data_IF_647639728200
#
_entry.id   IF_647639728200
#
_cell.length_a   1.000
_cell.length_b   1.000
_cell.length_c   1.000
_cell.angle_alpha   90.00
_cell.angle_beta   90.00
_cell.angle_gamma   90.00
#
_symmetry.space_group_name_H-M   'P 1'
#
loop_
_entity.id
_entity.type
_entity.pdbx_description
1 polymer ?
#
# COMPACT_ATOMS: atom_id res chain seq x y z
N UNK A 1 -4.37 41.41 5.44
CA UNK A 1 -3.93 39.88 6.14
C UNK A 1 -5.85 39.15 5.60
N UNK A 2 -5.96 38.19 5.84
CA UNK A 2 -7.25 37.87 5.46
C UNK A 2 -7.48 37.79 6.62
N UNK A 3 -8.34 38.90 7.15
CA UNK A 3 -8.55 39.53 8.47
C UNK A 3 -9.26 38.46 9.78
N UNK A 4 -9.97 37.26 9.35
CA UNK A 4 -10.65 36.32 9.83
C UNK A 4 -9.90 34.94 10.12
N UNK A 5 -8.61 34.47 9.90
CA UNK A 5 -8.18 33.22 10.10
C UNK A 5 -8.51 32.41 11.67
N UNK A 6 -8.23 32.99 12.33
CA UNK A 6 -8.12 32.72 14.01
C UNK A 6 -9.90 32.18 14.30
N UNK A 7 -10.59 33.18 14.09
CA UNK A 7 -12.59 33.14 13.60
C UNK A 7 -13.31 31.74 12.43
N UNK A 8 -12.30 31.90 11.51
CA UNK A 8 -12.44 31.05 10.24
C UNK A 8 -12.91 29.44 10.95
N UNK A 9 -14.27 29.31 10.77
CA UNK A 9 -14.96 27.71 11.26
C UNK A 9 -14.60 26.79 9.93
N UNK A 10 -14.10 27.16 8.65
CA UNK A 10 -14.32 26.17 7.95
C UNK A 10 -12.67 25.98 7.29
N UNK A 11 -11.77 26.90 7.83
CA UNK A 11 -9.98 26.23 7.08
C UNK A 11 -9.08 26.81 8.11
N UNK A 12 -8.32 25.79 8.33
CA UNK A 12 -7.50 26.31 9.39
C UNK A 12 -6.25 26.74 9.07
N UNK A 13 -6.07 26.48 7.74
CA UNK A 13 -4.81 26.90 6.47
C UNK A 13 -5.25 28.49 6.31
N UNK A 14 -4.21 29.00 6.26
CA UNK A 14 -4.56 30.68 5.37
C UNK A 14 -4.37 30.28 3.57
N UNK A 15 -5.53 30.53 3.15
CA UNK A 15 -6.41 30.74 1.60
C UNK A 15 -6.48 29.25 1.13
N UNK A 16 -6.61 28.21 2.22
CA UNK A 16 -6.62 26.52 1.41
C UNK A 16 -7.95 26.48 0.50
N UNK A 17 -8.80 28.12 0.62
CA UNK A 17 -9.93 27.36 -0.27
C UNK A 17 -9.17 27.78 -1.44
N UNK A 18 -8.47 28.41 -2.17
CA UNK A 18 -7.48 29.04 -3.69
C UNK A 18 -7.36 27.50 -4.11
N UNK A 19 -7.07 27.36 -5.01
CA UNK A 19 -7.10 25.92 -5.92
C UNK A 19 -5.80 25.83 -5.89
N UNK A 20 -4.72 26.87 -5.89
CA UNK A 20 -3.23 26.53 -5.76
C UNK A 20 -2.77 25.65 -4.35
N UNK A 21 -3.44 26.35 -3.46
CA UNK A 21 -3.30 26.16 -1.67
C UNK A 21 -3.80 24.40 -1.77
N UNK A 22 -4.80 24.39 -2.59
CA UNK A 22 -6.20 23.06 -1.61
C UNK A 22 -4.82 22.03 -3.10
N UNK A 23 -4.24 22.34 -3.78
CA UNK A 23 -3.40 21.02 -4.36
C UNK A 23 -2.00 20.96 -3.55
N UNK A 24 -1.62 22.25 -3.57
CA UNK A 24 -0.38 21.93 -2.94
C UNK A 24 -0.21 21.52 -1.07
N UNK A 25 -1.18 21.73 -0.49
CA UNK A 25 -1.26 21.29 0.70
C UNK A 25 -1.38 20.12 1.17
N UNK A 26 -1.70 19.18 0.43
CA UNK A 26 -1.47 17.78 0.73
C UNK A 26 -0.01 17.14 0.15
N UNK A 27 0.85 17.81 -0.83
CA UNK A 27 2.21 17.31 -1.11
C UNK A 27 2.94 17.53 0.43
N UNK A 28 2.99 19.06 0.46
CA UNK A 28 3.69 19.66 1.37
C UNK A 28 3.68 19.40 2.65
N UNK A 29 2.37 19.13 2.98
CA UNK A 29 1.76 19.07 4.82
C UNK A 29 2.96 16.97 4.92
N UNK A 30 2.91 16.06 4.04
CA UNK A 30 3.21 15.02 4.21
C UNK A 30 5.20 15.37 4.85
N UNK A 31 5.96 16.06 3.67
CA UNK A 31 7.05 16.58 4.16
C UNK A 31 7.19 17.26 5.55
N UNK A 32 6.40 18.30 5.26
CA UNK A 32 6.57 19.18 6.74
C UNK A 32 6.25 18.80 7.83
N UNK A 33 5.55 17.06 7.87
CA UNK A 33 5.06 16.75 9.68
C UNK A 33 6.43 15.65 9.37
N UNK A 34 7.27 15.44 8.38
CA UNK A 34 8.31 14.21 8.24
C UNK A 34 7.15 12.58 8.39
N UNK A 35 6.22 12.98 7.42
CA UNK A 35 5.00 11.64 6.92
C UNK A 35 6.03 11.02 5.67
N UNK A 36 6.55 11.84 5.25
CA UNK A 36 7.60 11.04 3.82
C UNK A 36 8.82 12.43 3.73
N UNK A 37 9.12 11.46 2.66
CA UNK A 37 11.10 12.54 2.56
C UNK A 37 11.41 12.18 0.94
N UNK A 38 12.26 13.09 0.87
CA UNK A 38 12.33 13.50 -0.63
C UNK A 38 13.67 11.90 -1.51
N UNK A 39 13.73 10.94 -0.33
CA UNK A 39 14.48 9.51 -0.41
C UNK A 39 13.36 8.77 -0.63
N UNK A 40 12.62 9.23 0.03
CA UNK A 40 11.28 7.77 -0.22
C UNK A 40 10.24 8.41 -1.19
N UNK A 41 10.34 9.52 -1.72
CA UNK A 41 9.69 9.75 -2.97
C UNK A 41 10.42 8.92 -4.48
N UNK A 42 11.80 9.64 -4.15
CA UNK A 42 12.59 8.97 -5.12
C UNK A 42 12.60 7.78 -5.55
N UNK A 43 13.18 7.00 -4.19
CA UNK A 43 12.85 5.37 -4.32
C UNK A 43 11.53 5.25 -4.81
N UNK A 44 10.66 5.39 -4.69
CA UNK A 44 8.81 4.53 -5.43
C UNK A 44 9.24 4.96 -6.60
N UNK A 45 9.27 6.46 -6.83
CA UNK A 45 9.38 6.79 -8.44
C UNK A 45 10.54 6.03 -9.25
N UNK A 46 11.76 5.54 -8.75
CA UNK A 46 12.14 4.34 -9.27
C UNK A 46 12.13 3.01 -9.14
N UNK A 47 11.00 2.35 -8.05
CA UNK A 47 10.23 1.27 -7.89
C UNK A 47 9.62 0.96 -9.04
N UNK A 48 8.77 2.08 -9.22
CA UNK A 48 7.71 2.27 -10.19
C UNK A 48 8.21 1.99 -11.74
N UNK A 49 9.34 3.06 -11.73
CA UNK A 49 9.92 2.65 -13.29
C UNK A 49 11.04 1.44 -13.46
N UNK A 50 11.56 1.12 -12.89
CA UNK A 50 11.83 -0.85 -13.10
C UNK A 50 10.58 -1.97 -13.00
N UNK A 51 9.74 -1.53 -11.87
CA UNK A 51 8.77 -2.24 -12.43
C UNK A 51 7.75 -2.57 -13.52
N UNK A 52 7.97 -1.20 -14.60
CA UNK A 52 7.41 -0.96 -15.48
C UNK A 52 8.01 -1.70 -16.41
N UNK A 53 9.33 -1.65 -16.44
CA UNK A 53 10.64 -2.12 -17.58
C UNK A 53 10.76 -3.75 -17.38
N UNK A 54 10.23 -4.24 -16.36
CA UNK A 54 10.46 -5.48 -15.72
C UNK A 54 8.71 -5.82 -16.72
N UNK A 55 7.93 -5.72 -16.00
CA UNK A 55 6.36 -5.37 -16.97
C UNK A 55 6.72 -5.83 -18.51
N UNK A 56 7.35 -5.08 -19.01
CA UNK A 56 7.90 -4.65 -20.63
C UNK A 56 8.53 -5.73 -20.90
N UNK A 57 9.83 -6.06 -20.38
CA UNK A 57 10.38 -7.14 -20.83
C UNK A 57 9.23 -8.54 -20.78
N UNK A 58 8.69 -8.99 -19.81
CA UNK A 58 7.79 -10.10 -19.52
C UNK A 58 6.91 -9.84 -20.98
N UNK A 59 5.65 -9.01 -21.18
CA UNK A 59 5.04 -9.40 -22.17
C UNK A 59 5.84 -9.19 -23.43
N UNK A 60 7.47 -8.81 -24.10
CA UNK A 60 8.01 -9.06 -24.99
C UNK A 60 8.27 -10.50 -25.01
N UNK A 61 8.41 -11.32 -23.73
CA UNK A 61 8.87 -12.55 -24.27
C UNK A 61 8.08 -13.63 -23.90
N UNK A 62 6.51 -13.37 -23.60
CA UNK A 62 5.14 -13.76 -23.59
C UNK A 62 4.92 -13.88 -24.91
N UNK A 63 4.63 -13.14 -25.65
CA UNK A 63 4.29 -12.46 -26.90
C UNK A 63 5.46 -13.78 -27.76
N UNK A 64 6.78 -13.33 -27.38
CA UNK A 64 7.88 -14.54 -28.22
C UNK A 64 7.77 -15.72 -28.05
N UNK A 65 7.03 -16.39 -26.91
CA UNK A 65 6.75 -17.54 -26.77
C UNK A 65 5.37 -18.58 -27.07
N UNK A 66 4.15 -17.46 -27.52
CA UNK A 66 3.35 -17.35 -27.49
C UNK A 66 3.23 -17.81 -29.14
N UNK A 67 3.95 -17.13 -30.11
CA UNK A 67 4.03 -16.51 -31.13
C UNK A 67 4.70 -18.76 -31.82
N UNK A 68 5.89 -18.67 -30.85
CA UNK A 68 6.99 -19.85 -31.00
C UNK A 68 5.79 -21.03 -31.04
N UNK A 69 5.23 -21.20 -29.81
CA UNK A 69 4.00 -22.49 -29.10
C UNK A 69 3.02 -22.56 -30.78
N UNK A 70 2.68 -21.65 -31.24
CA UNK A 70 1.43 -21.72 -32.02
C UNK A 70 2.58 -22.08 -33.47
N UNK A 71 3.65 -21.80 -33.87
CA UNK A 71 4.07 -22.27 -35.28
C UNK A 71 4.46 -23.69 -34.56
N UNK A 72 5.31 -24.02 -33.59
CA UNK A 72 5.30 -25.49 -33.49
C UNK A 72 4.97 -26.53 -33.50
N UNK A 73 3.07 -26.29 -33.27
CA UNK A 73 2.13 -27.03 -33.21
C UNK A 73 1.84 -27.72 -35.04
N UNK A 74 1.96 -26.80 -35.38
CA UNK A 74 1.55 -26.44 -37.26
C UNK A 74 2.89 -27.36 -37.54
N UNK A 75 3.87 -26.90 -37.52
CA UNK A 75 4.64 -27.71 -38.05
C UNK A 75 4.65 -29.21 -37.50
N UNK A 76 4.42 -29.76 -36.18
CA UNK A 76 4.03 -31.03 -35.62
C UNK A 76 2.70 -31.46 -36.45
N UNK A 77 1.87 -31.06 -36.22
CA UNK A 77 0.61 -31.15 -37.79
C UNK A 77 1.13 -31.27 -38.99
N UNK A 78 1.73 -30.55 -39.37
CA UNK A 78 2.28 -31.27 -40.99
C UNK A 78 3.39 -32.33 -40.63
N UNK A 79 4.10 -32.64 -40.26
CA UNK A 79 4.44 -33.78 -40.23
C UNK A 79 3.94 -35.42 -39.42
N UNK A 80 2.98 -34.72 -39.03
CA UNK A 80 2.02 -35.85 -38.85
C UNK A 80 1.30 -36.47 -40.48
N UNK A 81 0.81 -35.62 -40.63
CA UNK A 81 -0.06 -35.66 -42.23
C UNK A 81 0.69 -36.23 -43.28
N UNK A 82 1.96 -35.63 -42.92
CA UNK A 82 3.21 -36.08 -43.80
C UNK A 82 3.35 -37.61 -43.28
N UNK A 83 3.46 -38.22 -42.46
CA UNK A 83 3.61 -39.43 -41.91
C UNK A 83 2.49 -40.19 -42.26
N UNK A 84 1.36 -40.12 -41.98
CA UNK A 84 0.27 -40.61 -42.44
C UNK A 84 -0.15 -40.88 -43.58
N UNK A 85 0.42 -39.97 -44.52
CA UNK A 85 0.81 -40.43 -45.95
C UNK A 85 1.77 -41.53 -46.45
N UNK A 86 2.92 -41.40 -45.40
CA UNK A 86 3.66 -42.03 -46.21
C UNK A 86 5.22 -41.52 -46.31
N UNK A 87 4.83 -39.73 -46.73
CA UNK A 87 5.65 -38.82 -47.47
C UNK A 87 6.97 -38.24 -46.95
N UNK A 88 7.24 -39.01 -45.53
CA UNK A 88 8.18 -39.01 -44.26
C UNK A 88 8.50 -39.63 -43.53
N UNK A 89 9.74 -39.42 -43.29
CA UNK A 89 10.14 -40.52 -41.89
C UNK A 89 9.32 -40.27 -40.29
N UNK A 90 9.18 -41.04 -39.77
CA UNK A 90 8.37 -40.45 -38.10
C UNK A 90 9.86 -39.43 -37.34
N UNK A 91 9.02 -38.03 -37.16
CA UNK A 91 9.74 -37.39 -36.34
C UNK A 91 9.68 -37.17 -34.83
N UNK A 92 11.14 -37.03 -34.49
CA UNK A 92 10.94 -36.37 -33.16
C UNK A 92 9.81 -34.94 -32.89
N UNK A 93 9.43 -34.97 -31.32
CA UNK A 93 8.84 -33.97 -31.22
C UNK A 93 9.56 -32.79 -31.34
N UNK A 94 10.71 -32.51 -31.45
CA UNK A 94 11.41 -30.99 -31.71
C UNK A 94 11.99 -31.36 -33.44
N UNK A 95 10.90 -31.67 -33.99
CA UNK A 95 11.17 -31.11 -35.58
C UNK A 95 10.81 -29.74 -35.66
N UNK A 96 11.90 -29.44 -37.06
CA UNK A 96 11.92 -27.88 -37.36
C UNK A 96 11.56 -27.70 -38.84
N UNK A 97 10.83 -26.80 -38.74
CA UNK A 97 10.43 -25.45 -40.01
C UNK A 97 11.36 -26.46 -41.36
N UNK A 98 12.60 -26.21 -41.29
CA UNK A 98 14.09 -26.46 -41.76
C UNK A 98 14.13 -27.86 -42.15
N UNK A 99 13.72 -28.92 -41.28
CA UNK A 99 14.44 -29.93 -41.35
C UNK A 99 13.06 -31.22 -41.65
N UNK A 100 11.63 -30.52 -41.87
CA UNK A 100 10.84 -31.29 -42.14
C UNK A 100 10.28 -31.07 -43.53
N UNK A 101 10.76 -29.69 -44.43
CA UNK A 101 10.77 -28.71 -45.19
C UNK A 101 11.90 -29.99 -46.23
N UNK A 102 13.07 -29.85 -45.75
CA UNK A 102 13.69 -30.82 -46.62
C UNK A 102 14.01 -32.13 -47.09
N UNK A 103 13.59 -32.96 -46.06
CA UNK A 103 12.62 -34.11 -46.39
C UNK A 103 11.26 -34.35 -46.88
N UNK A 104 10.65 -33.37 -47.00
CA UNK A 104 9.34 -33.59 -48.17
C UNK A 104 9.33 -32.85 -49.25
N UNK A 105 10.68 -32.23 -49.57
CA UNK A 105 11.71 -32.48 -50.63
C UNK A 105 12.22 -33.41 -51.72
N UNK A 106 12.29 -34.76 -50.57
CA UNK A 106 12.59 -36.51 -51.40
C UNK A 106 11.64 -37.15 -50.67
N UNK A 107 10.65 -37.21 -50.69
CA UNK A 107 9.29 -38.47 -49.95
C UNK A 107 10.56 -39.41 -50.34
N UNK A 108 10.67 -40.03 -49.00
CA UNK A 108 10.94 -42.12 -48.90
C UNK A 108 10.04 -42.48 -48.32
N UNK A 109 9.33 -43.41 -49.21
CA UNK A 109 8.16 -44.01 -48.60
C UNK A 109 8.54 -45.31 -47.95
N UNK A 110 8.58 -44.76 -46.46
CA UNK A 110 8.61 -46.37 -45.40
C UNK A 110 8.10 -45.43 -44.09
N UNK A 111 6.88 -46.25 -43.91
CA UNK A 111 6.19 -45.92 -42.53
C UNK A 111 5.94 -47.22 -41.77
N UNK A 112 6.59 -47.08 -40.93
CA UNK A 112 6.50 -48.60 -39.43
C UNK A 112 5.22 -48.22 -38.89
N UNK A 113 4.26 -48.42 -39.44
CA UNK A 113 2.81 -48.14 -38.15
C UNK A 113 2.34 -48.66 -37.08
N UNK A 114 3.25 -49.88 -37.30
CA UNK A 114 2.96 -51.14 -35.74
C UNK A 114 3.75 -50.44 -34.78
N UNK A 115 4.64 -49.79 -34.67
CA UNK A 115 5.66 -49.02 -33.81
C UNK A 115 5.11 -47.42 -33.54
N UNK A 116 4.61 -47.23 -34.08
CA UNK A 116 4.01 -45.54 -34.04
C UNK A 116 2.30 -45.79 -33.05
N UNK A 117 1.51 -47.05 -33.27
CA UNK A 117 0.40 -47.12 -32.87
C UNK A 117 0.63 -47.75 -31.43
N UNK A 118 1.23 -48.43 -31.54
CA UNK A 118 1.64 -48.93 -29.90
C UNK A 118 2.29 -48.01 -29.13
N UNK A 119 3.65 -47.21 -29.67
CA UNK A 119 3.56 -45.91 -29.11
C UNK A 119 2.66 -45.13 -28.15
N UNK A 120 1.71 -44.72 -29.77
CA UNK A 120 0.65 -44.13 -28.87
C UNK A 120 -0.45 -44.28 -27.80
N UNK A 121 -0.47 -46.00 -27.95
CA UNK A 121 -1.79 -46.83 -26.71
C UNK A 121 -0.17 -46.39 -25.37
N UNK A 122 0.34 -46.41 -25.44
CA UNK A 122 1.60 -46.29 -24.41
C UNK A 122 2.01 -44.79 -23.69
N UNK A 123 1.66 -43.41 -24.77
CA UNK A 123 1.52 -42.33 -24.69
C UNK A 123 0.20 -42.05 -23.75
N UNK A 124 -0.62 -42.43 -24.25
CA UNK A 124 -2.39 -42.14 -23.70
C UNK A 124 -2.18 -42.64 -22.33
N UNK A 125 -1.75 -43.92 -22.11
CA UNK A 125 -1.39 -44.95 -20.59
C UNK A 125 -0.94 -44.34 -19.62
N UNK A 126 0.55 -43.11 -20.47
CA UNK A 126 1.14 -42.39 -19.53
C UNK A 126 0.17 -41.29 -18.97
N UNK A 127 -0.40 -40.27 -20.27
CA UNK A 127 -1.39 -39.56 -19.65
C UNK A 127 -2.53 -39.80 -19.10
N UNK A 128 -3.02 -40.64 -19.05
CA UNK A 128 -4.38 -41.00 -18.04
C UNK A 128 -4.06 -41.05 -16.86
N UNK A 129 -2.32 -41.47 -16.39
CA UNK A 129 -1.85 -41.53 -15.03
C UNK A 129 -1.45 -40.29 -14.77
N UNK A 130 -0.66 -39.83 -15.49
CA UNK A 130 -0.29 -38.32 -15.28
C UNK A 130 -1.36 -37.59 -14.75
N UNK A 131 -2.77 -37.75 -15.53
CA UNK A 131 -4.28 -36.71 -15.31
C UNK A 131 -4.57 -37.33 -13.77
N UNK A 132 -4.43 -38.48 -13.59
CA UNK A 132 -5.21 -39.04 -12.45
C UNK A 132 -4.07 -38.71 -11.38
N UNK A 133 -3.16 -38.64 -11.48
CA UNK A 133 -1.98 -38.27 -10.02
C UNK A 133 -2.52 -36.36 -10.44
N UNK A 134 -1.92 -35.67 -11.11
CA UNK A 134 -2.90 -34.42 -11.08
C UNK A 134 -3.69 -33.96 -10.05
N UNK A 135 -4.87 -35.00 -10.80
CA UNK A 135 -6.50 -34.96 -9.72
C UNK A 135 -6.41 -35.24 -8.47
N UNK A 136 -5.41 -36.17 -7.93
CA UNK A 136 -4.95 -36.73 -6.72
C UNK A 136 -4.45 -35.53 -6.20
N UNK A 137 -3.00 -34.49 -6.76
CA UNK A 137 -2.39 -33.64 -6.19
C UNK A 137 -3.06 -32.55 -6.01
N UNK A 138 -4.12 -32.13 -6.67
CA UNK A 138 -5.18 -30.89 -6.49
C UNK A 138 -6.04 -31.20 -5.22
N UNK A 139 -6.46 -32.44 -5.41
CA UNK A 139 -7.92 -32.71 -4.49
C UNK A 139 -6.93 -32.38 -3.09
N UNK A 140 -5.81 -33.38 -3.31
CA UNK A 140 -5.16 -33.31 -1.69
C UNK A 140 -4.71 -31.81 -1.58
N UNK A 141 -4.67 -30.90 -2.58
CA UNK A 141 -4.02 -29.32 -2.02
C UNK A 141 -5.89 -28.79 -1.63
N UNK A 142 -6.33 -29.25 -1.97
CA UNK A 142 -7.97 -28.05 -1.86
C UNK A 142 -8.20 -29.04 -0.01
N UNK A 143 -8.19 -30.18 0.03
CA UNK A 143 -8.58 -30.63 1.19
C UNK A 143 -7.60 -30.37 2.42
N UNK A 144 -6.34 -29.82 2.47
CA UNK A 144 -5.72 -29.49 3.01
C UNK A 144 -5.28 -28.22 3.70
N UNK A 145 -6.26 -26.97 1.91
CA UNK A 145 -6.83 -25.60 2.77
C UNK A 145 -8.12 -25.87 2.99
N UNK A 146 -8.59 -26.64 2.71
CA UNK A 146 -9.99 -26.75 3.71
C UNK A 146 -9.93 -27.29 5.05
N UNK A 147 -8.90 -28.08 5.41
CA UNK A 147 -8.32 -28.40 6.42
C UNK A 147 -7.22 -26.97 7.80
N UNK A 148 -7.10 -26.06 6.88
CA UNK A 148 -6.19 -25.23 7.49
C UNK A 148 -7.09 -24.44 8.01
N UNK A 149 -7.70 -23.95 6.84
CA UNK A 149 -9.04 -23.19 7.06
C UNK A 149 -10.42 -23.45 8.17
N UNK A 150 -10.21 -24.79 8.31
CA UNK A 150 -11.08 -25.06 10.30
C UNK A 150 -10.36 -24.95 11.21
N UNK A 151 -8.96 -25.36 10.69
CA UNK A 151 -7.93 -25.08 12.20
C UNK A 151 -7.77 -24.11 12.49
N UNK A 152 -7.80 -22.79 11.73
CA UNK A 152 -7.82 -21.49 11.72
C UNK A 152 -9.24 -20.73 12.36
N UNK A 153 -10.18 -21.54 11.74
CA UNK A 153 -11.58 -20.95 12.43
C UNK A 153 -12.29 -21.28 14.25
N UNK A 154 -10.65 -22.84 14.55
CA UNK A 154 -11.01 -22.88 16.02
C UNK A 154 -9.84 -22.62 16.35
N UNK A 155 -9.14 -21.98 15.93
CA UNK A 155 -8.09 -21.38 16.81
C UNK A 155 -8.74 -19.86 17.13
N UNK A 156 -9.28 -19.36 16.01
CA UNK A 156 -10.16 -17.74 16.20
C UNK A 156 -11.16 -18.07 17.35
N UNK A 157 -12.02 -19.02 17.18
CA UNK A 157 -13.09 -19.29 18.35
C UNK A 157 -12.43 -19.53 19.61
N UNK A 158 -11.17 -19.88 19.62
CA UNK A 158 -10.44 -20.04 21.11
C UNK A 158 -9.34 -18.73 21.57
N UNK A 159 -9.47 -17.83 20.68
CA UNK A 159 -8.63 -16.59 21.54
C UNK A 159 -9.25 -16.18 22.46
N UNK A 160 -10.91 -16.14 22.36
CA UNK A 160 -11.41 -15.58 23.90
C UNK A 160 -11.19 -16.27 25.28
N UNK A 161 -10.50 -17.66 25.03
CA UNK A 161 -9.99 -18.35 26.22
C UNK A 161 -8.71 -17.73 26.77
N UNK A 162 -8.20 -16.86 25.59
CA UNK A 162 -7.22 -16.01 26.72
C UNK A 162 -7.29 -14.87 27.54
N UNK A 163 -8.33 -14.22 27.08
CA UNK A 163 -8.56 -13.24 27.25
C UNK A 163 -9.67 -13.35 28.59
N UNK A 164 -10.40 -14.34 28.49
CA UNK A 164 -10.87 -15.21 30.02
C UNK A 164 -9.77 -15.76 30.47
N UNK A 165 -9.03 -15.66 30.85
CA UNK A 165 -7.54 -16.39 31.66
C UNK A 165 -6.93 -15.10 32.01
N UNK A 166 -6.83 -14.37 31.41
CA UNK A 166 -6.12 -12.95 32.15
C UNK A 166 -7.00 -12.16 32.84
N UNK A 167 -8.35 -12.49 32.30
CA UNK A 167 -9.54 -12.07 33.93
C UNK A 167 -10.17 -12.81 34.54
N UNK A 168 -9.25 -14.11 34.80
CA UNK A 168 -10.13 -15.38 35.70
C UNK A 168 -10.28 -15.06 37.21
N UNK A 169 -9.72 -13.70 37.76
CA UNK A 169 -10.02 -13.42 39.05
C UNK A 169 -11.07 -12.10 39.11
N UNK A 170 -11.82 -12.19 37.98
CA UNK A 170 -12.92 -11.51 37.97
C UNK A 170 -14.30 -12.34 37.60
N UNK A 171 -13.64 -13.42 37.11
CA UNK A 171 -14.83 -14.39 37.08
C UNK A 171 -15.57 -15.30 38.44
N UNK A 172 -17.04 -15.21 38.15
CA UNK A 172 -17.67 -16.48 39.13
C UNK A 172 -17.40 -17.63 38.55
N UNK A 173 -16.43 -18.59 39.21
CA UNK A 173 -16.36 -20.04 38.78
C UNK A 173 -17.67 -20.92 39.36
N UNK A 174 -17.75 -21.99 38.33
CA UNK A 174 -18.63 -22.78 38.91
C UNK A 174 -17.56 -23.87 38.82
N UNK A 175 -17.95 -25.40 39.38
CA UNK A 175 -17.33 -26.58 39.78
C UNK A 175 -16.73 -26.80 38.64
N UNK A 176 -17.15 -26.84 37.43
CA UNK A 176 -16.29 -27.37 36.05
C UNK A 176 -15.68 -26.68 35.89
N UNK A 177 -14.96 -25.01 35.83
CA UNK A 177 -14.67 -24.23 35.23
C UNK A 177 -13.52 -24.35 34.58
N UNK A 178 -12.40 -25.04 35.97
CA UNK A 178 -11.21 -25.75 35.80
C UNK A 178 -11.02 -26.87 34.70
N UNK A 179 -11.59 -27.73 34.73
CA UNK A 179 -11.66 -29.12 34.29
C UNK A 179 -11.86 -28.61 32.87
N UNK A 180 -12.48 -27.84 32.35
CA UNK A 180 -13.10 -27.41 31.11
C UNK A 180 -12.51 -26.54 30.46
N UNK A 181 -11.86 -25.52 31.12
CA UNK A 181 -10.56 -24.53 30.86
C UNK A 181 -9.01 -25.52 30.46
N UNK A 182 -8.92 -26.02 31.17
CA UNK A 182 -7.76 -27.22 31.06
C UNK A 182 -8.09 -27.81 29.41
N UNK A 183 -8.79 -28.38 29.63
CA UNK A 183 -9.22 -29.27 28.10
C UNK A 183 -9.38 -28.42 27.02
N UNK A 184 -9.74 -27.05 27.18
CA UNK A 184 -9.62 -26.11 26.07
C UNK A 184 -8.61 -25.63 25.85
N UNK A 185 -7.27 -25.60 26.89
CA UNK A 185 -6.35 -25.16 26.99
C UNK A 185 -5.42 -26.03 25.68
N UNK A 186 -5.73 -27.57 26.30
CA UNK A 186 -4.76 -29.00 25.58
C UNK A 186 -5.59 -28.62 24.36
N UNK A 187 -6.44 -28.30 24.03
CA UNK A 187 -7.13 -28.21 22.31
C UNK A 187 -6.43 -26.85 22.17
N UNK A 188 -6.39 -25.95 22.51
CA UNK A 188 -5.85 -24.68 21.89
C UNK A 188 -4.70 -24.65 21.47
N UNK A 189 -3.77 -25.76 22.75
CA UNK A 189 -2.15 -25.81 22.48
C UNK A 189 -1.86 -26.97 20.97
N UNK A 190 -3.04 -27.64 20.78
CA UNK A 190 -3.00 -28.69 20.10
C UNK A 190 -3.49 -28.19 18.13
N UNK A 191 -3.95 -27.33 18.69
CA UNK A 191 -4.25 -26.31 17.38
C UNK A 191 -3.21 -25.17 17.02
N UNK A 192 -2.40 -24.68 17.80
CA UNK A 192 -1.36 -24.20 17.55
C UNK A 192 -0.30 -24.50 16.97
N UNK A 193 0.00 -26.02 17.81
CA UNK A 193 0.85 -26.62 17.15
C UNK A 193 0.99 -27.27 15.76
N UNK A 194 -0.93 -27.33 15.18
CA UNK A 194 -0.85 -27.67 14.23
C UNK A 194 -1.26 -26.55 13.12
N UNK A 195 -0.75 -25.39 13.69
CA UNK A 195 -1.14 -24.18 12.29
C UNK A 195 0.64 -23.54 12.71
N UNK A 196 1.06 -24.26 13.36
CA UNK A 196 2.91 -23.40 13.37
C UNK A 196 3.37 -24.03 12.33
N UNK A 197 4.18 -23.29 11.54
CA UNK A 197 4.75 -23.17 10.04
C UNK A 197 5.53 -24.46 10.08
N UNK A 198 4.70 -25.78 10.05
CA UNK A 198 6.20 -27.32 9.86
C UNK A 198 5.74 -27.75 8.76
N UNK A 199 6.26 -27.57 8.03
CA UNK A 199 6.84 -28.47 6.48
C UNK A 199 5.94 -28.10 4.89
N UNK A 200 7.54 -28.48 4.39
CA UNK A 200 7.08 -28.28 3.39
C UNK A 200 6.86 -29.00 1.90
N UNK A 201 5.37 -29.36 2.87
CA UNK A 201 3.95 -29.66 2.02
C UNK A 201 3.97 -29.81 0.61
N UNK A 202 3.10 -27.87 1.18
CA UNK A 202 2.41 -26.96 -0.06
C UNK A 202 3.46 -26.94 -1.10
N UNK A 203 4.90 -26.74 -0.64
CA UNK A 203 5.96 -26.37 -1.65
C UNK A 203 6.65 -27.58 -2.61
N UNK A 204 6.40 -28.50 -1.93
CA UNK A 204 6.81 -30.48 -2.63
C UNK A 204 5.81 -30.75 -3.59
N UNK A 205 4.55 -30.43 -2.97
CA UNK A 205 3.27 -30.73 -4.00
C UNK A 205 3.23 -29.94 -5.17
N UNK A 206 3.46 -28.60 -5.13
CA UNK A 206 3.06 -27.71 -6.27
C UNK A 206 4.17 -28.05 -7.28
N UNK A 207 6.00 -28.49 -6.50
CA UNK A 207 6.94 -28.80 -7.47
C UNK A 207 6.27 -29.96 -8.26
N UNK A 208 5.51 -31.20 -7.53
CA UNK A 208 5.72 -32.53 -7.89
C UNK A 208 4.55 -32.06 -8.87
N UNK A 209 3.09 -31.05 -8.68
CA UNK A 209 2.61 -30.87 -9.99
C UNK A 209 3.09 -30.27 -11.53
N UNK A 210 3.96 -29.48 -10.72
CA UNK A 210 4.91 -28.62 -12.24
C UNK A 210 5.39 -29.62 -12.98
N UNK A 211 6.10 -30.56 -12.32
CA UNK A 211 7.02 -31.47 -12.89
C UNK A 211 6.07 -32.79 -13.74
N UNK A 212 4.95 -33.22 -13.23
CA UNK A 212 3.97 -33.66 -14.14
C UNK A 212 3.22 -32.71 -15.29
N UNK A 213 2.99 -31.37 -15.13
CA UNK A 213 1.96 -30.48 -15.89
C UNK A 213 3.58 -30.86 -17.00
N UNK A 214 4.66 -30.49 -16.67
CA UNK A 214 6.19 -30.73 -17.79
C UNK A 214 6.25 -31.44 -18.48
N UNK A 215 6.07 -33.04 -18.00
CA UNK A 215 6.15 -34.49 -18.55
C UNK A 215 4.56 -34.33 -19.24
N UNK A 216 3.73 -33.92 -18.82
CA UNK A 216 2.39 -34.19 -19.71
C UNK A 216 2.59 -33.40 -20.86
N UNK A 217 3.07 -31.91 -20.95
CA UNK A 217 3.12 -31.54 -22.15
C UNK A 217 3.78 -31.75 -22.97
N UNK A 218 5.38 -32.27 -22.94
CA UNK A 218 6.01 -33.34 -23.05
C UNK A 218 5.77 -34.52 -24.45
N UNK A 219 4.70 -35.24 -23.43
CA UNK A 219 4.25 -35.92 -23.79
C UNK A 219 2.62 -36.03 -25.19
N UNK A 220 2.22 -34.87 -25.05
CA UNK A 220 1.52 -34.37 -25.99
C UNK A 220 1.77 -33.76 -26.64
N UNK A 221 3.11 -33.31 -27.04
CA UNK A 221 3.60 -32.45 -28.19
C UNK A 221 4.30 -33.87 -28.98
N UNK A 222 4.82 -34.80 -28.05
CA UNK A 222 4.92 -35.88 -28.73
C UNK A 222 4.02 -36.70 -29.72
N UNK A 223 2.65 -37.04 -29.03
CA UNK A 223 1.89 -37.44 -29.71
C UNK A 223 1.25 -36.94 -30.75
N UNK A 224 0.99 -35.44 -30.92
CA UNK A 224 1.17 -34.30 -32.00
C UNK A 224 1.73 -35.05 -32.92
N UNK A 225 2.98 -35.42 -33.09
CA UNK A 225 4.27 -35.51 -34.17
C UNK A 225 3.70 -37.23 -34.64
N UNK A 226 2.96 -38.28 -34.09
CA UNK A 226 2.96 -39.94 -34.13
C UNK A 226 1.48 -39.72 -35.02
N UNK A 227 1.63 -40.13 -36.28
CA UNK A 227 0.34 -40.30 -37.04
C UNK A 227 -1.07 -41.44 -36.78
N UNK A 228 -1.92 -40.57 -36.97
CA UNK A 228 -3.00 -41.28 -36.19
C UNK A 228 -3.74 -42.23 -37.13
N UNK A 229 -3.40 -42.83 -38.56
CA UNK A 229 -4.15 -43.60 -39.26
C UNK A 229 -3.11 -43.43 -41.08
N UNK A 230 -2.21 -45.03 -40.99
CA UNK A 230 -2.37 -45.05 -42.28
C UNK A 230 -3.16 -44.04 -43.69
N UNK A 231 -2.96 -43.20 -44.45
CA UNK A 231 -3.58 -42.74 -45.22
C UNK A 231 -3.29 -42.28 -46.74
N UNK A 232 -3.90 -42.42 -47.84
CA UNK A 232 -3.58 -42.42 -49.22
C UNK A 232 -4.36 -41.55 -50.00
N UNK A 233 -3.93 -40.87 -50.50
CA UNK A 233 -4.43 -39.55 -51.38
C UNK A 233 -5.06 -40.47 -52.30
N UNK A 234 -6.63 -39.86 -53.27
CA UNK A 234 -7.02 -40.93 -53.74
C UNK A 234 -6.16 -40.38 -55.42
N UNK A 235 -5.77 -39.06 -55.71
CA UNK A 235 -5.53 -38.46 -56.89
C UNK A 235 -3.87 -37.97 -56.34
N UNK A 236 -3.02 -38.49 -57.46
CA UNK A 236 -1.95 -37.82 -57.95
C UNK A 236 -1.78 -36.28 -57.39
N UNK A 237 -2.48 -35.24 -57.73
CA UNK A 237 -2.95 -33.87 -57.83
C UNK A 237 -2.95 -33.52 -56.49
N UNK A 238 -3.73 -34.03 -55.79
CA UNK A 238 -3.51 -33.93 -54.41
C UNK A 238 -2.22 -34.21 -53.18
N UNK A 239 -1.89 -34.87 -53.84
CA UNK A 239 -0.41 -35.26 -53.31
C UNK A 239 0.55 -34.12 -53.36
N UNK A 240 0.40 -33.59 -54.25
CA UNK A 240 1.44 -32.33 -55.10
C UNK A 240 0.54 -30.81 -54.56
N UNK A 241 -0.77 -30.65 -54.36
CA UNK A 241 -1.10 -29.57 -53.66
C UNK A 241 -0.51 -29.39 -52.36
N UNK A 242 -0.91 -30.51 -51.47
CA UNK A 242 -0.29 -30.49 -50.16
C UNK A 242 1.27 -30.86 -50.24
N UNK A 243 1.91 -31.25 -50.75
CA UNK A 243 3.36 -30.81 -50.74
C UNK A 243 3.96 -29.26 -50.98
N UNK A 244 3.24 -28.72 -51.82
CA UNK A 244 3.30 -27.44 -52.60
C UNK A 244 2.63 -26.57 -50.92
N UNK A 245 1.94 -26.38 -51.08
CA UNK A 245 1.01 -25.96 -49.26
C UNK A 245 2.46 -26.51 -48.29
N UNK A 246 2.52 -27.32 -47.48
CA UNK A 246 3.43 -28.11 -46.92
C UNK A 246 5.00 -27.31 -46.53
N UNK A 247 5.32 -27.22 -47.80
CA UNK A 247 6.89 -26.71 -48.47
C UNK A 247 6.53 -25.00 -48.22
N UNK A 248 5.42 -24.63 -48.86
CA UNK A 248 5.01 -23.11 -48.55
C UNK A 248 5.16 -22.58 -47.36
N UNK A 249 4.29 -23.07 -46.47
CA UNK A 249 4.59 -22.53 -45.24
C UNK A 249 5.39 -23.07 -43.72
N UNK A 250 6.46 -24.03 -44.32
CA UNK A 250 7.73 -24.31 -43.59
C UNK A 250 8.54 -23.82 -44.45
N UNK A 251 8.41 -23.31 -45.76
CA UNK A 251 9.42 -21.92 -46.04
C UNK A 251 9.44 -20.66 -45.26
N UNK A 252 8.26 -20.40 -44.98
CA UNK A 252 7.95 -19.31 -44.30
C UNK A 252 8.17 -18.92 -42.73
N UNK A 253 7.80 -20.12 -42.15
CA UNK A 253 8.22 -20.72 -40.67
C UNK A 253 9.83 -21.03 -39.80
N UNK A 254 10.68 -21.46 -41.16
CA UNK A 254 11.94 -21.20 -41.31
C UNK A 254 12.49 -20.37 -41.52
N UNK A 255 12.48 -19.11 -42.27
CA UNK A 255 12.62 -17.95 -42.38
C UNK A 255 12.30 -17.01 -41.22
N UNK A 256 11.27 -16.93 -40.63
CA UNK A 256 10.97 -16.53 -39.35
C UNK A 256 11.66 -17.07 -38.24
N UNK A 257 11.64 -18.38 -37.91
CA UNK A 257 13.39 -18.96 -37.10
C UNK A 257 14.82 -18.25 -37.58
N UNK A 258 14.87 -18.12 -38.41
CA UNK A 258 16.42 -17.22 -38.76
C UNK A 258 16.45 -15.98 -38.18
N UNK A 259 15.41 -15.24 -38.70
CA UNK A 259 15.51 -13.78 -38.31
C UNK A 259 15.26 -13.12 -37.25
N UNK A 260 14.96 -14.37 -35.83
CA UNK A 260 14.65 -13.73 -34.65
C UNK A 260 15.46 -12.54 -33.68
N UNK A 261 15.12 -11.88 -33.18
CA UNK A 261 15.65 -10.93 -31.64
C UNK A 261 15.70 -12.38 -30.80
N UNK A 262 16.49 -12.74 -30.46
CA UNK A 262 16.85 -13.55 -29.37
C UNK A 262 15.97 -13.54 -27.98
N UNK A 263 15.42 -14.71 -27.40
CA UNK A 263 14.95 -14.16 -25.93
C UNK A 263 15.92 -12.95 -25.18
N UNK A 264 15.52 -12.10 -24.60
CA UNK A 264 16.03 -11.39 -23.71
C UNK A 264 16.73 -11.55 -23.04
N UNK A 265 17.64 -11.97 -22.11
CA UNK A 265 18.53 -13.22 -21.71
C UNK A 265 17.66 -12.67 -20.33
N UNK A 266 17.49 -14.29 -19.47
CA UNK A 266 17.00 -13.99 -18.04
C UNK A 266 17.76 -13.28 -16.78
N UNK A 267 19.14 -12.87 -17.43
CA UNK A 267 19.99 -12.29 -16.55
C UNK A 267 19.83 -11.11 -16.69
N UNK A 268 19.25 -10.27 -17.64
CA UNK A 268 18.69 -8.78 -17.44
C UNK A 268 17.29 -8.14 -16.61
N UNK A 269 16.74 -9.43 -16.59
CA UNK A 269 15.24 -9.43 -15.51
C UNK A 269 15.75 -9.47 -14.47
N UNK A 270 16.79 -10.63 -14.32
CA UNK A 270 17.37 -11.11 -12.58
C UNK A 270 17.79 -9.70 -12.33
N UNK A 271 18.62 -9.41 -12.87
CA UNK A 271 19.27 -7.79 -12.59
C UNK A 271 18.37 -6.73 -12.29
N UNK A 272 17.03 -6.62 -12.95
CA UNK A 272 16.16 -5.33 -12.71
C UNK A 272 15.46 -6.12 -11.67
N UNK A 273 15.10 -7.56 -11.15
CA UNK A 273 14.82 -7.63 -9.82
C UNK A 273 15.26 -7.65 -9.36
N UNK A 274 16.63 -8.09 -8.61
CA UNK A 274 17.91 -7.89 -7.70
C UNK A 274 17.63 -6.28 -7.19
N UNK A 275 18.08 -5.05 -8.29
CA UNK A 275 17.78 -3.76 -8.32
C UNK A 275 16.20 -3.56 -7.10
N UNK A 276 15.31 -4.16 -7.91
CA UNK A 276 13.85 -4.29 -7.43
C UNK A 276 13.77 -4.22 -5.65
N UNK A 277 14.33 -5.79 -5.31
CA UNK A 277 14.37 -6.41 -4.20
C UNK A 277 15.50 -5.02 -3.22
N UNK A 278 16.51 -4.41 -3.34
CA UNK A 278 17.27 -3.47 -3.14
C UNK A 278 16.45 -1.84 -2.81
N UNK A 279 15.74 -1.68 -3.39
CA UNK A 279 14.88 -0.36 -2.93
C UNK A 279 13.92 -0.08 -1.98
N UNK A 280 14.62 -0.32 -0.73
CA UNK A 280 13.58 0.36 0.12
C UNK A 280 12.96 1.41 0.15
N UNK A 281 11.35 1.15 0.16
CA UNK A 281 10.66 2.13 0.39
C UNK A 281 9.81 2.47 1.83
N UNK A 282 9.60 3.00 1.93
CA UNK A 282 9.29 3.30 3.75
C UNK A 282 7.12 3.85 3.90
N UNK A 283 6.82 2.90 4.45
CA UNK A 283 5.25 2.75 4.71
C UNK A 283 4.61 4.40 4.54
N UNK A 284 4.22 4.75 3.58
CA UNK A 284 4.07 6.81 4.00
C UNK A 284 2.53 6.35 4.93
N UNK A 285 1.79 4.93 4.55
CA UNK A 285 0.49 4.92 5.66
C UNK A 285 0.37 5.00 6.58
N UNK A 286 1.73 3.92 7.33
CA UNK A 286 1.89 3.28 8.17
C UNK A 286 2.55 4.66 9.10
N UNK A 287 3.27 5.57 8.34
CA UNK A 287 4.24 7.31 9.08
C UNK A 287 2.73 7.84 9.67
N UNK A 288 1.65 7.95 8.27
CA UNK A 288 1.05 9.08 8.28
C UNK A 288 -0.20 8.79 9.97
N UNK A 289 -0.50 7.40 10.19
CA UNK A 289 -1.42 7.04 11.03
C UNK A 289 -0.67 6.99 12.10
N UNK A 290 0.67 6.64 12.71
CA UNK A 290 1.70 7.28 13.52
C UNK A 290 1.68 8.91 14.01
N UNK A 291 1.26 9.74 12.78
CA UNK A 291 2.08 11.36 12.99
C UNK A 291 0.47 11.63 13.35
N UNK A 292 -0.59 11.23 12.81
CA UNK A 292 -1.92 11.49 13.52
C UNK A 292 -2.43 11.01 14.71
N UNK A 293 -1.74 10.01 15.24
CA UNK A 293 -1.94 9.56 16.45
C UNK A 293 -0.95 10.64 17.35
N UNK A 294 -0.06 11.29 17.09
CA UNK A 294 0.94 12.13 17.88
C UNK A 294 0.53 13.43 17.77
N UNK A 295 -0.17 13.92 16.62
CA UNK A 295 -1.22 15.25 16.53
C UNK A 295 -2.46 15.25 17.59
N UNK A 296 -3.23 14.07 17.91
CA UNK A 296 -4.21 13.83 18.57
C UNK A 296 -3.67 13.90 20.06
N UNK A 297 -2.75 13.46 20.51
CA UNK A 297 -1.88 13.15 21.37
C UNK A 297 -1.78 14.68 22.29
N UNK A 298 -0.83 15.47 21.22
CA UNK A 298 -0.30 16.51 21.54
C UNK A 298 -1.90 18.00 21.74
N UNK A 299 -2.98 17.47 20.83
CA UNK A 299 -4.33 17.81 21.06
C UNK A 299 -4.81 17.52 22.13
N UNK A 300 -4.66 16.81 22.93
CA UNK A 300 -5.81 16.40 23.64
C UNK A 300 -4.86 16.86 25.14
N UNK A 301 -3.99 17.35 25.27
CA UNK A 301 -2.73 17.65 25.89
C UNK A 301 -3.17 19.31 26.15
N UNK A 302 -3.71 20.16 24.98
CA UNK A 302 -3.86 21.07 24.93
C UNK A 302 -5.07 21.52 25.11
N UNK A 303 -6.04 20.41 24.88
CA UNK A 303 -7.54 20.21 25.63
C UNK A 303 -7.59 20.65 26.70
N UNK A 304 -6.97 19.77 27.09
CA UNK A 304 -6.80 19.82 29.01
C UNK A 304 -6.29 21.27 29.75
N UNK A 305 -5.23 21.85 29.08
CA UNK A 305 -5.20 23.28 29.15
C UNK A 305 -6.13 24.68 28.61
N UNK A 306 -6.89 24.36 27.89
CA UNK A 306 -7.80 25.02 27.03
C UNK A 306 -9.01 24.51 28.21
N UNK A 307 -9.09 23.85 29.05
CA UNK A 307 -9.90 23.58 30.56
C UNK A 307 -11.66 24.01 30.22
N UNK A 308 -11.61 25.30 31.09
CA UNK A 308 -13.34 25.82 31.12
C UNK A 308 -13.29 26.59 30.07
N UNK A 309 -11.85 27.39 29.26
CA UNK A 309 -12.30 28.26 28.32
C UNK A 309 -12.88 27.50 27.28
N UNK A 310 -12.73 26.11 26.73
CA UNK A 310 -14.17 24.52 25.97
C UNK A 310 -14.83 24.27 26.85
N UNK A 311 -15.83 25.10 27.65
CA UNK A 311 -16.70 24.28 29.05
C UNK A 311 -17.75 23.46 28.15
N UNK A 312 -18.29 23.98 27.37
CA UNK A 312 -19.50 22.70 26.36
C UNK A 312 -18.71 21.76 25.89
N UNK A 313 -17.59 21.79 25.65
CA UNK A 313 -16.52 20.45 25.20
C UNK A 313 -15.36 20.23 25.99
N UNK A 314 -15.01 20.25 27.36
CA UNK A 314 -14.23 19.59 28.03
C UNK A 314 -14.36 18.78 28.22
N UNK A 315 -15.31 17.70 27.81
CA UNK A 315 -15.26 16.29 28.00
C UNK A 315 -14.87 15.55 26.31
N UNK A 316 -14.99 16.49 25.12
CA UNK A 316 -14.47 15.97 23.87
C UNK A 316 -13.12 15.68 23.64
N UNK A 317 -12.99 14.92 22.79
CA UNK A 317 -11.90 14.48 22.13
C UNK A 317 -11.47 15.42 21.18
N UNK A 318 -10.30 15.77 21.01
CA UNK A 318 -9.88 16.47 19.95
C UNK A 318 -9.21 15.75 18.86
N UNK A 319 -9.18 15.40 17.89
CA UNK A 319 -8.58 14.70 17.27
C UNK A 319 -8.37 15.46 15.27
N UNK A 320 -7.41 15.08 14.91
CA UNK A 320 -7.11 15.55 13.62
C UNK A 320 -7.32 15.33 12.25
N UNK A 321 -8.29 15.57 11.42
CA UNK A 321 -9.07 15.30 9.98
C UNK A 321 -7.56 15.42 9.34
N UNK A 322 -6.97 14.50 8.71
CA UNK A 322 -6.13 14.28 7.63
C UNK A 322 -6.40 14.83 6.60
N UNK A 323 -7.46 14.40 6.07
CA UNK A 323 -8.24 15.07 4.70
C UNK A 323 -8.39 16.60 4.76
N UNK A 324 -9.09 17.05 5.53
CA UNK A 324 -9.63 18.71 5.89
C UNK A 324 -8.27 19.31 6.79
N UNK A 325 -7.28 18.63 6.93
CA UNK A 325 -5.68 19.47 7.12
C UNK A 325 -6.33 20.26 8.71
N UNK A 326 -7.43 20.02 9.76
CA UNK A 326 -8.06 20.56 10.93
C UNK A 326 -8.44 19.86 11.78
N UNK A 327 -8.09 20.53 13.27
CA UNK A 327 -8.33 19.89 14.65
C UNK A 327 -9.96 20.19 14.43
N UNK A 328 -10.80 18.32 15.01
CA UNK A 328 -12.24 18.83 15.13
C UNK A 328 -12.45 18.35 16.40
N UNK A 329 -13.60 18.40 17.10
CA UNK A 329 -13.96 18.05 18.31
C UNK A 329 -15.07 16.83 17.80
N UNK A 330 -14.61 15.40 18.71
CA UNK A 330 -15.63 14.15 17.90
C UNK A 330 -15.93 13.60 19.26
N UNK A 331 -17.23 13.48 19.78
CA UNK A 331 -18.05 13.26 20.80
C UNK A 331 -17.33 11.60 21.10
N UNK A 332 -16.97 11.79 22.95
CA UNK A 332 -16.62 10.46 23.67
C UNK A 332 -17.46 9.39 22.99
N UNK A 333 -16.41 8.36 23.15
CA UNK A 333 -16.96 6.71 22.45
C UNK A 333 -18.04 7.24 21.27
N UNK A 334 -17.73 8.13 20.25
CA UNK A 334 -18.89 8.24 19.09
C UNK A 334 -17.72 8.72 17.98
N UNK A 335 -17.89 8.38 16.73
CA UNK A 335 -17.33 9.17 15.48
C UNK A 335 -18.34 10.54 14.84
N UNK A 336 -19.36 10.46 16.18
CA UNK A 336 -20.02 12.06 15.63
C UNK A 336 -19.10 13.42 15.71
N UNK A 337 -18.37 13.66 14.85
CA UNK A 337 -18.01 15.20 15.13
C UNK A 337 -18.75 16.34 15.11
N UNK A 338 -18.88 17.10 16.05
CA UNK A 338 -19.69 18.22 16.30
C UNK A 338 -18.89 19.37 15.43
N UNK A 339 -20.43 20.33 14.75
CA UNK A 339 -20.33 21.55 14.47
C UNK A 339 -19.88 22.73 15.26
N UNK A 340 -18.82 23.12 16.04
CA UNK A 340 -18.74 24.03 17.08
C UNK A 340 -19.01 25.10 17.00
N UNK A 341 -19.88 25.91 17.70
CA UNK A 341 -20.32 27.07 17.68
C UNK A 341 -19.33 28.11 18.38
N UNK A 342 -20.04 29.37 17.74
CA UNK A 342 -19.46 30.74 18.50
C UNK A 342 -17.53 30.41 18.44
N UNK A 343 -17.17 31.81 18.01
CA UNK A 343 -15.62 32.72 17.53
C UNK A 343 -14.84 32.20 18.32
N UNK A 344 -15.21 31.99 19.83
CA UNK A 344 -14.79 31.39 20.86
C UNK A 344 -14.17 30.47 20.56
N UNK A 345 -14.53 29.60 20.41
CA UNK A 345 -14.42 28.23 20.06
C UNK A 345 -13.26 27.57 19.13
N UNK A 346 -13.70 28.35 18.08
CA UNK A 346 -12.78 28.38 16.45
C UNK A 346 -11.44 28.64 16.96
N UNK A 347 -11.37 30.11 17.66
CA UNK A 347 -9.97 30.59 17.60
C UNK A 347 -9.03 29.90 19.13
N UNK A 348 -9.84 29.15 19.94
CA UNK A 348 -8.95 27.92 20.82
C UNK A 348 -8.54 26.69 20.10
N UNK A 349 -9.40 26.05 19.43
CA UNK A 349 -8.82 25.30 17.98
C UNK A 349 -8.11 25.72 17.37
N UNK A 350 -8.06 27.00 16.88
CA UNK A 350 -6.52 27.30 15.88
C UNK A 350 -5.61 27.31 17.06
N UNK A 351 -5.07 27.60 17.94
CA UNK A 351 -4.66 27.23 18.49
C UNK A 351 -3.60 25.70 18.91
N UNK A 352 -4.73 25.33 19.52
CA UNK A 352 -4.78 23.91 19.62
C UNK A 352 -4.13 22.98 18.26
N UNK A 353 -4.80 23.47 16.95
CA UNK A 353 -4.24 23.20 15.99
C UNK A 353 -2.72 23.75 15.45
N UNK A 354 -2.77 24.99 15.87
CA UNK A 354 -1.30 24.94 15.56
C UNK A 354 -0.24 24.98 16.11
N UNK A 355 -0.29 25.06 17.67
CA UNK A 355 0.47 24.59 18.88
C UNK A 355 0.64 22.95 18.44
N UNK A 356 0.01 22.13 18.34
CA UNK A 356 -0.01 20.50 17.60
C UNK A 356 0.74 20.26 16.16
N UNK A 357 0.48 20.69 15.66
CA UNK A 357 1.25 21.31 14.26
C UNK A 357 3.21 21.49 14.89
N UNK A 358 2.96 22.45 15.14
CA UNK A 358 4.54 22.61 15.82
C UNK A 358 5.28 22.05 16.35
N UNK A 359 4.31 21.68 17.54
CA UNK A 359 4.92 20.56 18.73
C UNK A 359 5.76 19.29 17.69
N UNK A 360 4.75 18.52 16.75
CA UNK A 360 5.05 17.29 16.30
C UNK A 360 6.07 17.46 14.98
N UNK A 361 6.03 19.22 14.61
CA UNK A 361 7.51 19.52 13.63
C UNK A 361 8.50 19.26 14.23
N UNK A 362 8.71 19.94 15.42
CA UNK A 362 9.59 19.83 16.50
C UNK A 362 10.17 18.64 16.89
N UNK A 363 8.96 17.89 17.25
CA UNK A 363 9.48 16.78 17.49
C UNK A 363 9.82 15.78 16.48
N UNK A 364 9.55 16.11 15.43
CA UNK A 364 10.08 15.40 13.83
C UNK A 364 11.46 16.06 13.45
N UNK A 365 12.01 16.88 14.26
CA UNK A 365 13.01 17.71 13.41
C UNK A 365 12.86 18.00 11.86
N UNK A 366 11.69 18.59 11.52
CA UNK A 366 11.04 19.41 10.56
C UNK A 366 12.16 20.27 10.11
N UNK A 367 12.47 20.60 8.99
CA UNK A 367 13.40 21.38 8.46
C UNK A 367 12.48 22.68 7.64
N UNK A 368 11.20 22.18 7.32
CA UNK A 368 10.24 22.90 6.55
C UNK A 368 9.61 23.75 7.13
N UNK A 369 9.08 23.51 8.50
CA UNK A 369 8.34 24.46 9.35
C UNK A 369 9.41 25.13 10.40
N UNK A 370 8.95 26.54 10.19
CA UNK A 370 10.00 27.54 10.73
C UNK A 370 9.41 27.16 13.04
N UNK A 371 10.65 27.79 13.29
CA UNK A 371 10.32 27.46 14.99
C UNK A 371 9.98 28.56 15.00
N UNK A 372 8.96 29.34 14.63
CA UNK A 372 7.96 30.21 14.88
C UNK A 372 6.48 30.79 14.62
N UNK A 373 5.48 31.27 15.37
CA UNK A 373 4.82 31.30 15.64
C UNK A 373 4.26 32.97 15.40
N UNK A 374 3.33 33.60 14.98
CA UNK A 374 3.02 34.80 14.41
C UNK A 374 1.22 34.73 15.04
N UNK A 375 1.14 35.44 15.47
CA UNK A 375 -0.55 35.42 16.23
C UNK A 375 -0.97 36.88 16.26
N UNK A 376 -2.12 37.40 15.45
CA UNK A 376 -2.57 38.92 15.49
C UNK A 376 -3.80 38.36 15.94
N UNK A 377 -4.10 39.42 17.06
CA UNK A 377 -4.85 39.81 17.92
C UNK A 377 -6.22 38.50 18.22
N UNK A 378 -5.64 37.62 18.84
CA UNK A 378 -6.34 36.34 19.52
C UNK A 378 -7.40 36.26 20.49
N UNK A 379 -7.12 37.65 21.06
CA UNK A 379 -8.32 37.91 21.93
C UNK A 379 -9.86 38.62 21.31
N UNK A 380 -9.85 38.70 19.93
CA UNK A 380 -10.57 39.69 19.31
C UNK A 380 -12.20 39.02 19.84
N UNK A 381 -12.39 37.50 19.62
CA UNK A 381 -13.50 37.25 20.22
C UNK A 381 -13.88 37.45 21.33
N UNK A 382 -13.31 38.26 22.47
CA UNK A 382 -13.71 38.67 23.66
C UNK A 382 -13.47 39.90 24.13
N UNK A 383 -12.72 40.52 23.39
CA UNK A 383 -12.04 42.25 23.16
C UNK A 383 -12.47 42.83 22.75
N UNK A 384 -13.63 43.74 22.52
CA UNK A 384 -13.78 44.83 21.33
C UNK A 384 -12.68 45.70 20.59
N UNK A 385 -13.04 45.99 19.31
CA UNK A 385 -11.88 46.78 18.66
C UNK A 385 -12.00 47.98 19.34
N UNK A 386 -12.55 48.80 19.98
CA UNK A 386 -13.10 49.52 20.80
C UNK A 386 -11.98 50.13 21.72
N UNK A 387 -11.48 50.95 22.22
CA UNK A 387 -10.18 51.19 23.19
C UNK A 387 -10.87 51.79 24.51
N UNK A 388 -11.87 52.03 24.61
CA UNK A 388 -12.41 52.08 25.72
C UNK A 388 -13.33 51.15 26.58
N UNK A 389 -13.42 49.97 26.09
CA UNK A 389 -13.71 48.57 27.04
C UNK A 389 -12.89 49.10 28.33
N UNK A 390 -13.53 49.29 29.27
CA UNK A 390 -13.15 49.14 30.94
C UNK A 390 -12.86 47.73 30.93
N UNK A 391 -11.80 46.99 31.64
CA UNK A 391 -11.20 46.33 31.86
C UNK A 391 -12.11 45.66 33.11
N UNK A 392 -13.12 46.57 34.08
CA UNK A 392 -13.87 45.92 34.98
C UNK A 392 -14.89 45.70 34.40
N UNK A 393 -15.64 46.34 33.31
CA UNK A 393 -17.17 46.04 32.55
C UNK A 393 -16.44 44.45 31.93
N UNK A 394 -15.47 43.37 31.45
CA UNK A 394 -15.47 42.27 30.71
C UNK A 394 -16.31 41.59 31.79
N UNK A 395 -17.05 40.35 31.50
CA UNK A 395 -17.35 39.40 31.72
C UNK A 395 -16.62 38.15 32.36
N UNK A 396 -16.20 38.09 33.61
CA UNK A 396 -15.62 37.20 34.21
C UNK A 396 -15.30 35.89 33.35
N UNK A 397 -15.68 35.41 32.91
CA UNK A 397 -15.85 34.34 31.97
C UNK A 397 -15.27 34.66 30.74
N UNK A 398 -14.98 36.15 29.85
CA UNK A 398 -13.92 36.05 28.44
C UNK A 398 -12.75 36.48 29.09
N UNK A 399 -12.40 37.27 30.71
CA UNK A 399 -10.97 37.44 31.16
C UNK A 399 -10.67 36.27 31.19
N UNK A 400 -11.40 34.94 31.98
CA UNK A 400 -10.74 33.46 31.89
C UNK A 400 -10.12 33.11 30.79
N UNK A 401 -10.67 33.76 29.54
CA UNK A 401 -10.82 33.21 28.43
C UNK A 401 -9.36 33.68 27.87
N UNK A 402 -9.15 34.74 27.80
CA UNK A 402 -8.21 35.55 27.29
C UNK A 402 -6.52 35.09 27.82
N UNK A 403 -6.85 35.12 29.26
CA UNK A 403 -5.69 34.32 30.17
C UNK A 403 -5.54 33.39 30.19
N UNK A 404 -6.43 32.29 29.70
CA UNK A 404 -6.32 30.94 29.45
C UNK A 404 -5.41 31.12 27.61
N UNK A 405 -5.42 31.71 26.88
CA UNK A 405 -5.16 31.43 25.94
C UNK A 405 -3.54 31.98 25.85
N UNK A 406 -3.08 32.87 26.97
CA UNK A 406 -1.88 33.67 27.32
C UNK A 406 -1.36 31.82 27.66
N UNK A 407 -1.59 31.79 28.79
CA UNK A 407 -1.55 30.03 29.70
C UNK A 407 -0.64 29.16 28.74
N UNK A 408 -1.71 28.62 27.65
CA UNK A 408 -1.19 28.10 27.10
C UNK A 408 0.16 28.30 25.98
N UNK A 409 0.33 29.60 25.35
CA UNK A 409 1.39 29.55 24.73
C UNK A 409 2.38 29.92 25.33
N UNK A 410 2.50 30.61 26.86
CA UNK A 410 3.58 30.56 27.66
C UNK A 410 3.97 28.86 27.94
N UNK A 411 3.11 28.19 28.41
CA UNK A 411 3.20 26.73 28.47
C UNK A 411 4.14 26.16 27.57
N UNK A 412 3.36 25.96 26.45
CA UNK A 412 4.34 25.89 24.94
C UNK A 412 5.31 25.75 25.22
N UNK A 413 5.83 27.51 25.10
CA UNK A 413 7.25 27.53 25.47
C UNK A 413 7.98 26.68 26.74
N UNK A 414 7.35 26.90 27.47
CA UNK A 414 8.04 26.16 28.75
C UNK A 414 8.38 24.65 27.98
N UNK A 415 7.47 23.99 27.58
CA UNK A 415 7.19 22.71 27.09
C UNK A 415 8.55 22.54 26.28
N UNK A 416 8.38 23.71 24.94
CA UNK A 416 9.45 23.19 23.99
C UNK A 416 11.16 23.59 24.24
N UNK A 417 10.85 24.20 25.24
CA UNK A 417 12.52 24.62 26.13
C UNK A 417 12.97 23.35 27.07
N UNK A 418 12.23 22.95 28.00
CA UNK A 418 12.25 21.81 28.71
C UNK A 418 12.77 19.91 28.54
N UNK A 419 11.78 20.19 27.23
CA UNK A 419 11.03 18.51 27.39
C UNK A 419 11.82 18.44 25.68
N UNK A 420 11.34 19.21 24.94
CA UNK A 420 12.40 19.34 23.55
C UNK A 420 14.04 19.49 22.89
N UNK A 421 14.52 20.39 24.39
CA UNK A 421 15.57 21.15 24.19
C UNK A 421 15.56 22.37 22.92
N UNK A 422 14.63 22.23 22.64
CA UNK A 422 14.66 23.54 21.39
C UNK A 422 14.17 25.21 21.75
N UNK A 423 14.49 25.89 20.50
CA UNK A 423 14.52 27.16 20.86
C UNK A 423 12.59 27.43 19.72
N UNK A 424 11.94 28.39 20.13
CA UNK A 424 10.64 28.64 19.78
C UNK A 424 10.29 30.12 19.81
N UNK A 425 9.80 30.93 18.94
CA UNK A 425 9.44 32.14 19.22
C UNK A 425 7.87 32.40 19.24
N UNK A 426 7.10 33.10 19.72
CA UNK A 426 5.73 33.85 19.86
C UNK A 426 5.77 34.74 19.42
N UNK A 427 5.31 35.06 18.55
CA UNK A 427 5.07 36.87 18.63
C UNK A 427 4.01 36.94 18.13
N UNK A 428 2.96 37.63 19.63
CA UNK A 428 1.51 37.92 19.77
C UNK A 428 1.79 39.79 19.49
N UNK A 429 0.40 40.06 18.39
CA UNK A 429 0.07 41.39 18.46
C UNK A 429 -1.25 41.34 19.28
N UNK A 430 -1.36 42.35 20.02
CA UNK A 430 -2.45 42.25 21.01
C UNK A 430 -2.60 43.30 22.21
N UNK A 431 -4.32 44.29 21.90
CA UNK A 431 -4.40 45.40 22.85
C UNK A 431 -4.66 44.86 24.48
N UNK A 432 -4.86 43.60 24.80
CA UNK A 432 -5.35 43.41 25.97
C UNK A 432 -4.35 44.23 27.23
N UNK A 433 -4.82 44.48 28.49
CA UNK A 433 -3.92 44.96 29.26
C UNK A 433 -3.03 43.65 29.79
N UNK A 434 -1.58 44.32 30.28
CA UNK A 434 -0.96 43.51 30.89
C UNK A 434 -1.39 42.85 31.83
N UNK A 435 -2.32 43.31 32.54
CA UNK A 435 -2.98 42.69 33.86
C UNK A 435 -3.46 41.10 33.96
N UNK A 436 -3.49 40.48 32.11
CA UNK A 436 -3.86 39.27 31.42
C UNK A 436 -2.57 38.78 31.69
N UNK A 437 -1.93 39.22 31.43
CA UNK A 437 0.02 37.96 31.22
C UNK A 437 0.95 38.12 31.93
N UNK A 438 1.15 39.71 32.88
CA UNK A 438 1.58 39.55 33.74
C UNK A 438 2.86 39.12 34.63
N UNK A 439 2.30 37.72 35.40
CA UNK A 439 2.81 36.81 35.82
C UNK A 439 3.29 35.55 34.87
N UNK A 440 3.43 35.71 33.71
CA UNK A 440 3.84 34.77 32.81
C UNK A 440 5.41 34.64 32.33
N UNK A 441 5.85 33.51 32.92
CA UNK A 441 7.56 33.73 33.17
C UNK A 441 8.37 33.93 31.33
N UNK A 442 7.59 33.46 30.13
CA UNK A 442 7.56 33.13 29.15
C UNK A 442 7.69 34.35 28.08
N UNK A 443 6.61 35.37 28.93
CA UNK A 443 6.17 36.17 28.08
C UNK A 443 7.32 37.93 28.11
N UNK A 444 7.72 38.23 27.20
CA UNK A 444 8.46 39.65 27.10
C UNK A 444 7.50 40.37 26.36
N UNK A 445 7.01 41.82 27.34
CA UNK A 445 5.98 42.84 26.54
C UNK A 445 7.26 43.89 26.26
N UNK A 446 6.59 44.27 24.85
CA UNK A 446 7.64 45.13 24.25
C UNK A 446 6.77 46.56 24.77
N UNK A 447 7.64 47.71 24.22
CA UNK A 447 7.27 49.06 24.18
C UNK A 447 5.77 49.76 23.37
N UNK A 448 4.78 49.81 24.32
CA UNK A 448 3.95 50.25 23.75
C UNK A 448 3.78 51.30 22.43
N UNK A 449 3.20 50.41 21.44
CA UNK A 449 3.22 51.18 20.15
C UNK A 449 2.21 52.34 20.03
N UNK A 450 2.11 53.42 19.97
CA UNK A 450 1.17 54.29 20.32
C UNK A 450 2.05 56.28 19.86
N UNK A 451 1.55 56.73 19.70
CA UNK A 451 1.30 58.14 19.51
C UNK A 451 3.26 58.63 18.73
N UNK A 452 2.97 57.94 17.44
CA UNK A 452 4.21 57.65 16.56
C UNK A 452 5.68 56.90 17.04
N UNK A 453 5.42 56.10 18.05
CA UNK A 453 6.26 55.07 18.51
C UNK A 453 5.78 53.40 17.73
N UNK A 454 5.96 53.19 16.32
CA UNK A 454 5.95 52.07 16.01
C UNK A 454 7.00 51.07 15.79
N UNK A 455 6.38 49.74 15.73
CA UNK A 455 7.10 48.81 15.34
C UNK A 455 8.35 49.14 13.92
N UNK A 456 7.21 49.54 12.97
CA UNK A 456 8.02 50.17 11.80
C UNK A 456 8.44 51.88 12.22
N UNK A 457 9.61 52.23 12.33
CA UNK A 457 9.23 53.26 12.79
C UNK A 457 9.17 54.46 11.49
N UNK A 458 8.76 55.90 11.55
CA UNK A 458 8.27 56.74 10.47
C UNK A 458 9.45 56.76 9.82
N UNK A 459 10.75 56.86 10.39
CA UNK A 459 12.10 57.16 9.81
C UNK A 459 12.22 55.81 8.66
N UNK A 460 11.93 54.95 8.69
CA UNK A 460 12.33 54.07 7.79
C UNK A 460 11.49 53.54 6.46
N UNK A 461 10.15 54.39 6.54
CA UNK A 461 9.75 54.45 5.10
C UNK A 461 10.05 55.28 4.09
N UNK A 462 11.28 55.88 4.24
CA UNK A 462 12.11 56.65 3.28
C UNK A 462 12.98 55.62 2.74
#
# INVERSE_FOLDING_TARGET
MSDDIILNSKAFFDKQELDRYREALPRIFDLALGIDDLENIVARERREHVQKEIAKIERKNSSISENHSNFSSEIRDIASKAAEFGLAPEFDKNVTAASLRDALASPTITPNFDASTKRRSDINSELFSINRQIRKYSQFTEEYKSYKSTIRNSQDSLKPLKVLMDRSGEIIKSSIFDELISSLQVDLRSIDEAIKPRRPVESQVSVAIKKLQERKQSLQDELQVLPEVPRSFKELQEMWVFLGEARGKLSIYARMDDDKPKKLVPSEISGLVSELDSIQVKDVEAERAATISLIDEVAAALMLEAGTALENYATWYASFNYKEKKIQLRKPKSTLIENVGSSSNHMFLHLIHSLSLHEVAINKSSKFIPSFLIIDQPSRPYWGEDEETDPENLVHSDRIKIRTAFEMLNNFISRINNEYDKEFQIIVFEHVPTSMFFDMENIHLLPVFKGGNALIPSSWKN
#
